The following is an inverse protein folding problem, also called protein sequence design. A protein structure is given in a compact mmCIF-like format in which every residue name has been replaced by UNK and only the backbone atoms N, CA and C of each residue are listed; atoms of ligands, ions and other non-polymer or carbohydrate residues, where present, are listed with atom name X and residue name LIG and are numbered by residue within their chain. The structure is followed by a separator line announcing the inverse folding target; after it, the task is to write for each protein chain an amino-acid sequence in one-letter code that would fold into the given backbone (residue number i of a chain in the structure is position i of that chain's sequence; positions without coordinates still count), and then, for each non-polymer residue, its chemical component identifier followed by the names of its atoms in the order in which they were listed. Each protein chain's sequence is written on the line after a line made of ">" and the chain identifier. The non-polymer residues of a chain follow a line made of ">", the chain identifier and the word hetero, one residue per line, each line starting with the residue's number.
data_IF_505684923415
#
_entry.id   IF_505684923415
#
_cell.length_a   1.000
_cell.length_b   1.000
_cell.length_c   1.000
_cell.angle_alpha   90.00
_cell.angle_beta   90.00
_cell.angle_gamma   90.00
#
_symmetry.space_group_name_H-M   'P 1'
#
loop_
_entity.id
_entity.type
_entity.pdbx_description
1 polymer ?
#
# COMPACT_ATOMS: atom_id res chain seq x y z
N UNK A 1 15.21 -5.85 -9.04
CA UNK A 1 14.19 -6.00 -8.44
C UNK A 1 14.46 -4.98 -7.06
N UNK A 2 13.48 -4.01 -7.19
CA UNK A 2 13.24 -3.12 -5.91
C UNK A 2 12.49 -3.23 -4.92
N UNK A 3 11.37 -4.77 -4.82
CA UNK A 3 10.25 -4.16 -3.86
C UNK A 3 10.39 -5.14 -2.51
N UNK A 4 11.46 -6.05 -2.30
CA UNK A 4 12.24 -6.36 -1.04
C UNK A 4 13.15 -4.70 -0.30
N UNK A 5 12.71 -4.49 0.88
CA UNK A 5 13.53 -3.74 1.56
C UNK A 5 14.51 -4.65 2.25
N UNK A 6 15.88 -4.65 2.11
CA UNK A 6 16.84 -5.18 2.96
C UNK A 6 16.07 -5.42 4.32
N UNK A 7 16.15 -6.68 4.76
CA UNK A 7 15.61 -7.05 6.18
C UNK A 7 16.46 -6.02 7.22
N UNK A 8 17.30 -5.25 7.28
CA UNK A 8 18.51 -5.02 7.98
C UNK A 8 17.41 -3.33 8.18
N UNK A 9 17.24 -2.91 7.43
CA UNK A 9 16.92 -1.58 7.47
C UNK A 9 15.72 -0.93 8.28
N UNK A 10 14.89 -2.44 8.39
CA UNK A 10 13.33 -2.09 9.11
C UNK A 10 13.68 -2.49 10.33
N UNK A 11 15.11 -2.88 11.14
CA UNK A 11 15.17 -3.29 12.64
C UNK A 11 16.08 -2.39 13.55
N UNK A 12 15.77 -0.77 13.16
CA UNK A 12 16.19 -0.12 14.10
C UNK A 12 14.83 0.01 15.48
N UNK A 13 14.82 -0.44 16.11
CA UNK A 13 14.20 -0.69 17.27
C UNK A 13 12.41 -0.98 17.02
N UNK A 14 12.70 -2.20 17.74
CA UNK A 14 11.22 -2.72 18.37
C UNK A 14 10.09 -3.65 17.85
N UNK A 15 10.57 -5.06 17.35
CA UNK A 15 9.64 -6.45 17.61
C UNK A 15 8.51 -6.29 16.55
N UNK A 16 8.17 -7.25 15.98
CA UNK A 16 6.72 -7.87 14.90
C UNK A 16 6.07 -7.22 15.80
N UNK A 17 5.85 -6.17 15.69
CA UNK A 17 4.38 -5.22 16.17
C UNK A 17 3.50 -5.09 14.89
N UNK A 18 1.82 -5.12 15.27
CA UNK A 18 0.89 -5.13 14.08
C UNK A 18 0.65 -3.57 13.94
N UNK A 19 0.35 -3.32 12.63
CA UNK A 19 -0.38 -2.22 12.39
C UNK A 19 -1.91 -2.09 12.94
N UNK A 20 -2.34 -1.43 13.32
CA UNK A 20 -3.70 -0.84 14.23
C UNK A 20 -4.29 0.42 13.31
N UNK A 21 -3.30 1.32 13.02
CA UNK A 21 -4.00 2.41 12.13
C UNK A 21 -3.21 2.42 11.15
N UNK A 22 -3.55 3.53 10.25
CA UNK A 22 -3.03 4.03 8.84
C UNK A 22 -3.50 4.83 8.39
N UNK A 23 -3.01 6.53 8.78
CA UNK A 23 -3.34 7.97 8.21
C UNK A 23 -2.50 8.31 7.17
N UNK A 24 -2.99 8.61 5.95
CA UNK A 24 -2.44 8.95 4.62
C UNK A 24 -2.46 10.64 3.94
N UNK A 25 -1.56 10.98 3.95
CA UNK A 25 -1.88 12.57 3.82
C UNK A 25 -1.04 12.87 2.73
N UNK A 26 -1.82 14.17 1.38
CA UNK A 26 -1.79 14.40 0.33
C UNK A 26 -1.38 15.64 0.18
N UNK A 27 -0.46 15.88 -0.75
CA UNK A 27 0.17 17.09 -1.22
C UNK A 27 -0.20 17.27 -2.69
N UNK A 28 -0.69 18.56 -2.65
CA UNK A 28 -0.64 19.36 -4.68
C UNK A 28 0.18 19.18 -5.23
N UNK A 29 0.38 18.66 -6.27
CA UNK A 29 1.42 18.58 -7.38
C UNK A 29 1.07 18.56 -8.95
N UNK A 30 0.99 20.31 -9.23
CA UNK A 30 0.81 20.35 -10.46
C UNK A 30 -0.96 20.69 -10.79
N UNK A 31 -1.52 21.08 -9.75
CA UNK A 31 -3.14 20.42 -9.16
C UNK A 31 -3.98 18.84 -8.97
N UNK A 32 -2.87 18.28 -9.62
CA UNK A 32 -3.14 16.82 -8.59
C UNK A 32 -2.27 16.06 -7.31
N UNK A 33 -3.61 15.65 -6.80
CA UNK A 33 -3.24 15.22 -5.07
C UNK A 33 -2.77 14.15 -5.18
N UNK A 34 -1.12 14.34 -4.74
CA UNK A 34 -0.38 12.49 -4.59
C UNK A 34 -0.37 12.63 -2.58
N UNK A 35 -0.51 11.22 -2.88
CA UNK A 35 0.14 10.70 -1.49
C UNK A 35 1.48 11.15 -1.25
N UNK A 36 1.65 12.05 0.06
CA UNK A 36 3.07 12.48 0.35
C UNK A 36 3.38 12.10 1.24
N UNK A 37 2.47 11.66 1.92
CA UNK A 37 2.86 10.73 3.49
C UNK A 37 1.98 9.79 4.14
N UNK A 38 2.39 9.13 4.75
CA UNK A 38 1.73 7.92 5.72
C UNK A 38 2.00 7.76 7.23
N UNK A 39 1.34 7.67 8.02
CA UNK A 39 1.64 7.28 9.68
C UNK A 39 0.52 5.90 9.86
N UNK A 40 1.77 5.33 10.11
CA UNK A 40 1.55 3.90 11.06
C UNK A 40 1.49 3.87 12.05
N UNK A 41 0.39 3.30 12.95
CA UNK A 41 0.20 3.55 14.35
C UNK A 41 0.57 1.54 14.71
N UNK A 42 1.32 1.10 15.44
CA UNK A 42 1.13 -0.31 16.01
C UNK A 42 0.63 -0.43 16.89
N UNK A 43 0.09 -1.82 17.24
CA UNK A 43 -0.57 -2.51 18.69
C UNK A 43 0.03 -1.56 20.13
N UNK A 44 1.52 -2.05 19.87
CA UNK A 44 2.16 -1.19 21.18
C UNK A 44 2.00 0.25 20.86
N UNK A 45 1.79 1.28 20.50
CA UNK A 45 1.64 2.47 20.02
C UNK A 45 2.50 3.09 19.79
N UNK A 46 3.19 1.62 18.97
CA UNK A 46 5.02 3.03 18.50
C UNK A 46 3.97 3.25 16.97
N UNK A 47 4.45 4.62 16.30
CA UNK A 47 4.24 5.75 15.31
C UNK A 47 5.07 5.45 14.55
N UNK A 48 4.81 5.06 12.86
CA UNK A 48 5.93 5.38 12.28
C UNK A 48 5.43 5.87 10.88
N UNK A 49 6.25 6.82 10.61
CA UNK A 49 6.20 8.25 9.76
C UNK A 49 6.71 7.97 8.41
N UNK A 50 5.96 7.56 7.32
CA UNK A 50 6.57 7.46 5.76
C UNK A 50 6.35 8.72 5.08
N UNK A 51 7.60 9.51 4.43
CA UNK A 51 7.58 10.53 3.38
C UNK A 51 6.96 11.80 4.62
N UNK A 52 6.27 12.85 3.89
CA UNK A 52 5.42 13.98 3.89
C UNK A 52 4.65 14.27 4.63
N UNK A 53 4.26 13.38 6.31
CA UNK A 53 2.63 13.77 6.12
C UNK A 53 2.62 14.89 7.38
N UNK A 54 2.85 15.95 6.55
CA UNK A 54 2.44 17.92 6.50
C UNK A 54 1.50 18.13 5.81
N UNK A 55 0.66 17.58 4.95
CA UNK A 55 -0.26 17.82 3.92
C UNK A 55 -1.95 17.51 4.59
N UNK A 56 -2.92 17.65 3.87
CA UNK A 56 -3.92 17.53 4.00
C UNK A 56 -4.42 15.86 4.68
N UNK A 57 -4.61 15.34 5.52
CA UNK A 57 -5.20 14.19 6.53
C UNK A 57 -6.17 13.66 5.55
N UNK A 58 -5.96 12.48 4.26
CA UNK A 58 -6.96 11.93 3.69
C UNK A 58 -8.09 10.95 4.55
N UNK A 59 -7.44 10.43 4.97
CA UNK A 59 -8.30 9.34 5.98
C UNK A 59 -7.46 8.63 7.45
N UNK A 60 -7.59 8.28 8.52
CA UNK A 60 -7.14 7.63 9.54
C UNK A 60 -8.29 6.77 9.91
N UNK A 61 -7.39 5.12 10.18
CA UNK A 61 -8.77 3.85 10.53
C UNK A 61 -8.49 3.19 11.56
N UNK A 62 -9.17 2.26 11.96
CA UNK A 62 -8.53 1.40 12.74
C UNK A 62 -8.53 -0.18 12.01
N UNK A 63 -7.89 -1.08 12.36
CA UNK A 63 -7.77 -2.33 12.03
C UNK A 63 -8.47 -3.17 12.82
N UNK A 64 -9.24 -4.35 12.93
CA UNK A 64 -9.77 -5.36 13.85
C UNK A 64 -8.60 -6.19 14.06
N UNK A 65 -8.60 -6.60 15.79
CA UNK A 65 -7.45 -7.09 16.32
C UNK A 65 -7.17 -8.50 15.54
N UNK A 66 -8.24 -9.08 14.59
CA UNK A 66 -8.04 -10.69 13.78
C UNK A 66 -7.68 -10.92 12.67
N UNK A 67 -7.71 -9.57 11.68
CA UNK A 67 -7.41 -9.51 10.69
C UNK A 67 -6.12 -9.69 10.06
N UNK A 68 -5.48 -9.76 8.86
CA UNK A 68 -4.40 -9.67 8.08
C UNK A 68 -4.72 -8.89 6.95
N UNK A 69 -3.54 -8.47 6.14
CA UNK A 69 -3.39 -7.77 5.21
C UNK A 69 -3.52 -8.59 4.05
N UNK A 70 -4.34 -8.83 3.23
CA UNK A 70 -4.88 -9.83 2.12
C UNK A 70 -4.57 -9.72 0.74
N UNK A 71 -4.52 -8.13 0.52
CA UNK A 71 -4.22 -7.41 -0.72
C UNK A 71 -4.05 -6.10 -0.64
N UNK A 72 -3.36 -5.59 -1.15
CA UNK A 72 -2.20 -4.14 -1.22
C UNK A 72 -3.08 -3.80 -2.86
N UNK A 73 -3.30 -2.91 -3.33
CA UNK A 73 -3.49 -1.90 -4.63
C UNK A 73 -2.59 -0.77 -4.54
N UNK A 74 -1.91 -0.29 -5.38
CA UNK A 74 -1.08 0.87 -5.58
C UNK A 74 -1.45 1.48 -6.96
N UNK A 75 -1.80 2.30 -6.72
CA UNK A 75 -1.67 3.29 -8.29
C UNK A 75 -0.79 4.69 -8.01
N UNK A 76 0.10 4.44 -9.03
CA UNK A 76 0.92 5.75 -9.03
C UNK A 76 0.84 5.88 -10.30
N UNK A 77 1.03 7.59 -10.97
CA UNK A 77 1.15 8.10 -11.80
C UNK A 77 2.72 9.02 -11.77
N UNK A 78 2.57 9.92 -12.88
CA UNK A 78 3.77 10.36 -13.16
C UNK A 78 4.74 11.25 -12.32
N UNK A 79 4.35 11.54 -11.08
CA UNK A 79 4.77 12.52 -10.15
C UNK A 79 4.48 11.70 -8.34
N UNK A 80 4.05 10.34 -8.97
CA UNK A 80 3.95 9.49 -7.37
C UNK A 80 3.04 8.49 -7.01
N UNK A 81 2.71 8.48 -6.10
CA UNK A 81 1.71 7.79 -5.29
C UNK A 81 0.63 8.62 -5.56
N UNK A 82 -0.62 7.66 -6.37
CA UNK A 82 -2.29 8.34 -6.10
C UNK A 82 -3.34 7.46 -5.03
N UNK A 83 -3.12 6.43 -5.32
CA UNK A 83 -4.13 5.60 -4.02
C UNK A 83 -3.60 4.81 -3.79
N UNK A 84 -4.04 4.47 -2.45
CA UNK A 84 -3.32 2.98 -2.24
C UNK A 84 -4.61 2.24 -1.49
N UNK A 85 -5.04 0.89 -1.54
CA UNK A 85 -6.01 0.36 -0.95
C UNK A 85 -5.56 -1.04 -0.12
N UNK A 86 -5.68 -1.24 0.94
CA UNK A 86 -5.58 -2.02 1.80
C UNK A 86 -6.54 -3.19 2.24
N UNK A 87 -7.03 -4.59 1.59
CA UNK A 87 -7.99 -5.00 1.57
C UNK A 87 -7.00 -5.99 2.92
N UNK A 88 -8.17 -6.47 4.05
CA UNK A 88 -7.97 -7.32 5.30
C UNK A 88 -9.09 -8.39 5.10
N UNK A 89 -8.71 -9.26 5.93
CA UNK A 89 -9.69 -10.82 6.00
C UNK A 89 -9.12 -11.29 7.28
N UNK A 90 -10.23 -11.95 8.23
CA UNK A 90 -9.68 -12.58 9.09
C UNK A 90 -9.12 -14.40 8.81
N UNK A 91 -8.33 -14.55 9.03
CA UNK A 91 -7.62 -15.72 8.90
C UNK A 91 -8.42 -17.38 9.50
N UNK A 92 -9.64 -17.57 9.59
CA UNK A 92 -9.98 -18.44 10.16
C UNK A 92 -11.35 -19.69 8.66
N UNK A 93 -11.46 -21.04 8.61
CA UNK A 93 -11.96 -21.69 8.38
C UNK A 93 -13.67 -22.01 8.43
N UNK A 94 -14.11 -20.88 9.29
CA UNK A 94 -15.71 -21.32 9.40
C UNK A 94 -16.52 -20.35 9.47
N UNK A 95 -17.23 -19.88 7.94
CA UNK A 95 -18.56 -19.87 8.06
C UNK A 95 -18.86 -18.44 8.15
N UNK A 96 -18.89 -17.54 9.37
CA UNK A 96 -19.03 -16.37 9.37
C UNK A 96 -18.23 -15.35 8.51
N UNK A 97 -18.62 -15.38 7.40
CA UNK A 97 -18.64 -13.96 6.35
C UNK A 97 -18.38 -12.96 6.69
N UNK A 98 -16.74 -12.24 7.13
CA UNK A 98 -17.06 -11.10 7.75
C UNK A 98 -16.18 -10.68 6.21
N UNK A 99 -17.36 -9.50 5.50
CA UNK A 99 -17.23 -8.94 4.72
C UNK A 99 -15.75 -8.12 4.44
N UNK A 100 -14.76 -8.75 3.64
CA UNK A 100 -13.49 -8.21 3.51
C UNK A 100 -13.29 -6.76 3.73
N UNK A 101 -12.87 -6.14 4.38
CA UNK A 101 -12.50 -4.91 4.79
C UNK A 101 -11.31 -4.33 3.77
N UNK A 102 -12.35 -3.49 3.07
CA UNK A 102 -11.42 -2.50 1.98
C UNK A 102 -11.24 -1.10 2.62
N UNK A 103 -9.77 -0.70 2.57
CA UNK A 103 -9.57 0.49 3.00
C UNK A 103 -8.68 1.54 1.52
N UNK A 104 -9.58 2.84 1.45
CA UNK A 104 -8.94 3.53 0.25
C UNK A 104 -7.99 4.52 1.46
N UNK A 105 -7.19 4.79 0.68
CA UNK A 105 -5.90 5.79 1.48
C UNK A 105 -6.09 6.82 -0.33
N UNK A 106 -7.04 7.25 -0.44
CA UNK A 106 -7.02 8.19 -1.15
C UNK A 106 -8.35 9.33 -1.72
N UNK A 107 -7.92 10.47 -1.92
CA UNK A 107 -9.49 11.11 -2.06
C UNK A 107 -10.00 10.66 -3.84
N UNK A 108 -9.28 10.03 -4.55
CA UNK A 108 -9.33 9.97 -5.64
C UNK A 108 -10.07 7.76 -5.81
N UNK A 109 -11.42 8.17 -6.47
CA UNK A 109 -11.62 6.98 -7.06
C UNK A 109 -11.04 6.34 -8.86
N UNK A 110 -11.61 5.04 -8.99
CA UNK A 110 -10.48 4.85 -9.81
C UNK A 110 -10.79 5.48 -11.01
N UNK A 111 -12.05 6.00 -10.95
CA UNK A 111 -12.74 6.97 -12.80
C UNK A 111 -11.96 8.31 -12.56
N UNK A 112 -11.41 8.67 -11.55
CA UNK A 112 -11.22 10.00 -11.56
C UNK A 112 -9.97 10.01 -11.57
N UNK A 113 -8.82 8.95 -11.46
CA UNK A 113 -7.46 8.89 -11.88
C UNK A 113 -7.51 8.96 -13.42
N UNK A 114 -8.43 8.02 -14.07
CA UNK A 114 -8.22 8.31 -15.77
C UNK A 114 -8.37 9.40 -15.75
N UNK A 115 -9.00 10.24 -15.60
CA UNK A 115 -9.09 11.49 -16.04
C UNK A 115 -8.01 12.66 -15.74
N UNK A 116 -7.06 12.15 -14.88
CA UNK A 116 -5.91 12.74 -13.98
C UNK A 116 -4.85 13.33 -14.97
N UNK A 117 -4.57 11.56 -15.57
CA UNK A 117 -3.67 10.64 -15.69
C UNK A 117 -3.54 10.31 -16.93
N UNK A 118 -2.71 10.64 -18.11
CA UNK A 118 -2.89 9.60 -19.13
C UNK A 118 -2.57 8.17 -19.24
N UNK A 119 -1.77 8.02 -18.48
CA UNK A 119 -1.25 6.57 -17.89
C UNK A 119 -0.83 6.41 -16.49
N UNK A 120 -1.30 5.27 -15.81
CA UNK A 120 -1.11 5.32 -14.30
C UNK A 120 -0.99 3.77 -14.14
N UNK A 121 0.17 3.81 -13.50
CA UNK A 121 0.72 2.08 -13.23
C UNK A 121 -0.04 1.95 -11.83
N UNK A 122 -0.57 0.42 -11.83
CA UNK A 122 -1.41 -0.08 -10.93
C UNK A 122 -0.44 -0.88 -10.64
N UNK A 123 0.05 -1.48 -8.92
CA UNK A 123 0.19 -2.72 -9.03
C UNK A 123 -0.80 -3.06 -7.49
N UNK A 124 -0.89 -4.81 -8.19
CA UNK A 124 -1.31 -5.47 -7.69
C UNK A 124 -0.92 -6.73 -6.69
N UNK A 125 -0.79 -6.60 -5.28
CA UNK A 125 -0.10 -7.48 -4.54
C UNK A 125 -1.20 -8.23 -3.87
N UNK A 126 -1.42 -9.51 -4.41
CA UNK A 126 -2.24 -10.44 -3.70
C UNK A 126 -1.26 -11.56 -2.75
N UNK A 127 -1.40 -11.48 -0.90
CA UNK A 127 -0.52 -12.15 -0.41
C UNK A 127 -1.56 -13.49 0.03
N UNK A 128 -2.53 -13.27 -0.10
CA UNK A 128 -3.34 -14.94 -0.06
C UNK A 128 -3.17 -15.73 -1.21
N UNK A 129 -2.71 -15.25 -1.82
CA UNK A 129 -2.25 -16.03 -3.45
C UNK A 129 -0.38 -16.59 -3.71
N UNK A 130 0.00 -15.34 -2.90
CA UNK A 130 1.50 -15.18 -3.42
C UNK A 130 1.83 -14.87 -4.92
N UNK A 131 1.10 -13.81 -5.36
CA UNK A 131 0.94 -13.43 -6.25
C UNK A 131 0.91 -11.68 -6.33
N UNK A 132 2.35 -11.29 -7.33
CA UNK A 132 2.01 -9.75 -7.85
C UNK A 132 2.30 -9.82 -9.41
N UNK A 133 0.82 -8.60 -9.73
CA UNK A 133 0.81 -8.07 -10.88
C UNK A 133 1.16 -6.76 -11.20
N UNK A 134 1.46 -6.15 -12.65
CA UNK A 134 1.63 -5.00 -12.95
C UNK A 134 0.60 -4.88 -14.10
N UNK A 135 -0.08 -3.70 -13.93
CA UNK A 135 -0.74 -3.05 -15.21
C UNK A 135 -0.81 -2.22 -15.58
N UNK A 136 -0.73 -1.45 -16.67
CA UNK A 136 -0.71 0.04 -17.07
C UNK A 136 -2.05 0.38 -17.81
N UNK A 137 -2.40 1.12 -16.40
CA UNK A 137 -4.03 1.91 -17.04
C UNK A 137 -3.83 3.17 -17.69
N UNK A 138 -4.41 2.83 -19.02
CA UNK A 138 -3.99 3.87 -20.21
C UNK A 138 -5.60 4.49 -20.14
N UNK A 139 -5.89 5.69 -20.84
CA UNK A 139 -7.05 6.48 -21.18
C UNK A 139 -8.05 5.17 -22.05
N UNK A 140 -8.83 4.73 -21.86
CA UNK A 140 -9.60 4.43 -22.79
C UNK A 140 -8.54 2.20 -23.31
N UNK A 141 -7.84 1.92 -22.02
CA UNK A 141 -7.10 0.66 -22.53
C UNK A 141 -6.80 0.22 -21.05
N UNK A 142 -7.25 -1.15 -20.61
CA UNK A 142 -6.50 -1.71 -19.54
C UNK A 142 -5.71 -2.67 -20.06
N UNK A 143 -4.42 -2.00 -19.97
CA UNK A 143 -3.36 -3.26 -21.08
C UNK A 143 -2.72 -3.71 -20.00
N UNK A 144 -2.81 -5.13 -19.18
CA UNK A 144 -1.73 -5.67 -18.77
C UNK A 144 -0.86 -5.62 -18.88
N UNK A 145 0.75 -5.02 -18.10
CA UNK A 145 1.94 -4.91 -18.78
C UNK A 145 2.24 -6.80 -19.13
N UNK A 146 3.09 -6.63 -19.97
CA UNK A 146 3.31 -7.57 -20.72
C UNK A 146 4.53 -8.05 -19.75
N UNK A 147 4.72 -8.24 -18.63
CA UNK A 147 5.53 -9.02 -17.87
C UNK A 147 5.00 -9.78 -17.28
N UNK A 148 5.81 -10.75 -16.96
CA UNK A 148 4.74 -12.46 -16.60
C UNK A 148 4.82 -12.13 -14.68
N UNK A 149 3.74 -12.74 -14.46
CA UNK A 149 2.94 -12.45 -12.78
C UNK A 149 4.57 -12.77 -12.28
N UNK A 150 4.46 -12.40 -11.27
CA UNK A 150 5.77 -12.59 -10.24
C UNK A 150 5.17 -13.21 -8.75
N UNK A 151 6.18 -14.35 -8.21
CA UNK A 151 5.34 -14.76 -7.25
C UNK A 151 6.32 -14.40 -5.89
N UNK A 152 5.30 -14.28 -4.91
CA UNK A 152 6.04 -13.35 -3.79
C UNK A 152 6.69 -14.65 -3.22
N UNK A 153 7.50 -14.20 -2.14
CA UNK A 153 8.10 -15.12 -1.21
C UNK A 153 6.87 -15.93 -0.20
N UNK A 154 7.36 -16.71 0.13
CA UNK A 154 5.99 -17.68 1.24
C UNK A 154 6.24 -16.95 2.25
N UNK A 155 6.26 -16.45 2.91
CA UNK A 155 6.47 -15.27 3.86
C UNK A 155 4.85 -14.64 4.57
N UNK A 156 5.00 -14.13 5.94
CA UNK A 156 4.05 -13.12 6.23
C UNK A 156 3.83 -12.13 6.01
N UNK A 157 3.41 -11.12 5.66
CA UNK A 157 3.17 -9.81 5.33
C UNK A 157 3.05 -9.52 6.76
N UNK A 158 4.73 -8.77 7.11
CA UNK A 158 3.96 -7.83 8.87
C UNK A 158 3.90 -6.55 8.86
N UNK A 159 4.26 -6.19 8.01
CA UNK A 159 4.16 -4.23 7.99
C UNK A 159 4.50 -4.32 6.24
N UNK A 160 4.22 -2.78 6.32
CA UNK A 160 4.36 -1.92 5.09
C UNK A 160 5.79 -0.85 5.25
N UNK A 161 6.50 -0.61 4.24
CA UNK A 161 7.99 0.35 4.64
C UNK A 161 7.43 1.55 3.36
N UNK A 162 8.44 2.48 3.56
CA UNK A 162 8.47 3.45 2.23
C UNK A 162 9.93 4.37 2.33
N UNK A 163 9.92 5.05 1.57
CA UNK A 163 10.74 6.33 1.41
C UNK A 163 10.48 7.76 0.43
N UNK A 164 10.71 8.72 0.70
CA UNK A 164 11.10 9.95 -0.41
C UNK A 164 12.05 10.03 -1.47
N UNK A 165 12.62 8.78 -1.19
CA UNK A 165 13.88 8.42 -2.60
C UNK A 165 13.41 8.56 -3.95
N UNK A 166 11.90 8.38 -3.99
CA UNK A 166 11.50 8.09 -5.75
C UNK A 166 11.77 9.81 -6.56
N UNK A 167 12.16 8.90 -8.05
CA UNK A 167 12.34 9.89 -8.83
C UNK A 167 11.27 11.24 -8.46
N UNK A 168 11.95 12.51 -8.48
CA UNK A 168 10.80 13.89 -7.71
C UNK A 168 10.82 13.55 -6.76
N UNK A 169 11.43 13.22 -5.71
CA UNK A 169 10.83 13.28 -4.13
C UNK A 169 9.44 12.10 -3.82
N UNK A 170 9.30 11.54 -5.06
CA UNK A 170 8.22 10.07 -5.14
C UNK A 170 8.10 9.80 -3.99
N UNK A 171 6.84 9.20 -3.03
CA UNK A 171 7.19 8.37 -2.24
C UNK A 171 6.86 7.16 -2.79
N UNK A 172 7.71 6.28 -2.18
CA UNK A 172 7.62 5.18 -3.13
C UNK A 172 7.49 3.82 -1.34
N UNK A 173 6.77 2.95 -1.63
CA UNK A 173 6.31 1.97 -0.87
C UNK A 173 6.30 0.40 -0.91
N UNK A 174 7.08 -0.01 0.00
CA UNK A 174 7.01 -1.61 -0.16
C UNK A 174 6.83 -2.25 1.00
N UNK A 175 6.69 -3.53 1.01
CA UNK A 175 6.07 -4.87 2.06
C UNK A 175 7.22 -4.96 3.03
N UNK A 176 7.00 -5.33 4.58
CA UNK A 176 7.78 -5.97 5.14
C UNK A 176 7.44 -7.57 5.25
N UNK A 177 8.07 -8.59 4.58
CA UNK A 177 7.81 -9.97 5.02
C UNK A 177 8.69 -10.29 6.35
N UNK A 178 7.86 -11.12 6.81
CA UNK A 178 8.14 -12.09 8.18
C UNK A 178 8.87 -13.74 8.06
N UNK A 179 8.98 -14.44 8.99
CA UNK A 179 9.06 -15.66 9.09
C UNK A 179 7.13 -16.06 9.19
N UNK A 180 6.39 -17.15 8.82
CA UNK A 180 5.89 -17.45 8.81
C UNK A 180 5.82 -18.14 10.39
N UNK A 181 4.62 -18.04 10.99
CA UNK A 181 4.65 -18.50 12.58
C UNK A 181 3.92 -19.57 12.32
#
# INVERSE_FOLDING_TARGET
>A
MPWIAPEKLLWEDGGSDRVVSVAAYQASVYKTQYISGLIFTYKSGITRKIGRASGDLTRAITCSDCERLSLLEIFYGRYGLLKITLHFKVPTASHHSSEPQSLVLSSYTQESINRIEASVCHDYIDFSNSVYKRFLVEKNSHKEDDRPEQKLPDKEVIGLWGTNLGEHGALQLGVIFGKNR
#
